data_IF_245534875796
#
_entry.id   IF_245534875796
#
_cell.length_a   1.000
_cell.length_b   1.000
_cell.length_c   1.000
_cell.angle_alpha   90.00
_cell.angle_beta   90.00
_cell.angle_gamma   90.00
#
_symmetry.space_group_name_H-M   'P 1'
#
loop_
_entity.id
_entity.type
_entity.pdbx_description
1 polymer ?
#
# COMPACT_ATOMS: atom_id res chain seq x y z
N UNK A 1 -1.57 2.44 -13.87
CA UNK A 1 -1.86 2.16 -12.47
C UNK A 1 -1.91 0.18 -12.60
N UNK A 2 -1.14 -0.82 -12.12
CA UNK A 2 -1.14 -1.99 -12.95
C UNK A 2 -2.34 -2.69 -11.56
N UNK A 3 -3.44 -3.49 -11.55
CA UNK A 3 -3.85 -4.43 -10.44
C UNK A 3 -3.53 -5.96 -10.52
N UNK A 4 -3.36 -6.39 -9.80
CA UNK A 4 -2.70 -7.95 -9.82
C UNK A 4 -3.43 -8.57 -9.08
N UNK A 5 -4.09 -9.82 -8.98
CA UNK A 5 -4.91 -10.68 -8.02
C UNK A 5 -4.36 -11.79 -8.22
N UNK A 6 -4.01 -12.87 -7.01
CA UNK A 6 -3.32 -14.40 -7.12
C UNK A 6 -4.06 -14.81 -6.32
N UNK A 7 -4.43 -16.21 -6.30
CA UNK A 7 -4.66 -16.52 -5.06
C UNK A 7 -3.76 -17.84 -5.39
N UNK A 8 -3.87 -18.21 -4.12
CA UNK A 8 -2.58 -19.42 -3.60
C UNK A 8 -2.84 -19.84 -2.19
N UNK A 9 -3.21 -21.22 -1.89
CA UNK A 9 -3.63 -21.55 -0.73
C UNK A 9 -4.47 -20.90 -0.01
N UNK A 10 -5.12 -20.91 -0.25
CA UNK A 10 -6.77 -20.58 0.37
C UNK A 10 -6.48 -18.94 0.70
N UNK A 11 -5.51 -18.20 -0.34
CA UNK A 11 -5.44 -17.12 0.10
C UNK A 11 -5.56 -15.89 -1.30
N UNK A 12 -5.71 -14.59 -1.01
CA UNK A 12 -6.10 -14.20 -2.32
C UNK A 12 -4.79 -12.58 -2.01
N UNK A 13 -4.37 -12.68 -3.06
CA UNK A 13 -3.38 -11.48 -2.47
C UNK A 13 -3.42 -10.03 -4.14
N UNK A 14 -3.58 -9.40 -3.54
CA UNK A 14 -3.95 -8.16 -4.19
C UNK A 14 -2.75 -6.99 -4.11
N UNK A 15 -2.27 -6.94 -5.57
CA UNK A 15 -1.20 -6.07 -5.72
C UNK A 15 -1.74 -4.61 -6.62
N UNK A 16 -1.11 -3.36 -6.01
CA UNK A 16 -1.50 -2.66 -6.76
C UNK A 16 -0.27 -1.62 -6.90
N UNK A 17 0.41 -2.02 -8.29
CA UNK A 17 1.83 -1.34 -8.74
C UNK A 17 1.22 0.23 -9.29
N UNK A 18 1.71 1.50 -8.97
CA UNK A 18 1.82 2.89 -9.44
C UNK A 18 3.07 3.08 -9.68
N UNK A 19 3.23 3.91 -11.37
CA UNK A 19 4.42 3.96 -12.04
C UNK A 19 4.71 4.75 -11.38
N UNK A 20 6.09 5.67 -11.28
CA UNK A 20 6.61 6.74 -10.47
C UNK A 20 7.54 6.51 -9.95
N UNK A 21 8.16 7.67 -9.30
CA UNK A 21 9.32 7.39 -8.20
C UNK A 21 9.09 6.58 -7.01
N UNK A 22 10.03 5.83 -6.21
CA UNK A 22 9.54 4.89 -5.03
C UNK A 22 9.68 6.06 -3.59
N UNK A 23 9.20 5.40 -2.81
CA UNK A 23 8.94 6.00 -1.40
C UNK A 23 10.33 6.00 -1.22
N UNK A 24 10.64 7.35 -0.27
CA UNK A 24 12.12 7.59 0.61
C UNK A 24 12.03 6.35 1.30
N UNK A 25 13.00 5.68 1.91
CA UNK A 25 13.17 4.89 2.89
C UNK A 25 12.75 5.18 4.06
N UNK A 26 13.31 6.25 4.33
CA UNK A 26 12.96 7.02 5.60
C UNK A 26 10.90 7.04 5.95
N UNK A 27 10.62 7.32 4.96
CA UNK A 27 9.06 6.93 4.56
C UNK A 27 8.18 6.00 4.82
N UNK A 28 9.30 5.19 4.34
CA UNK A 28 8.12 3.47 3.77
C UNK A 28 7.50 3.23 5.72
N UNK A 29 8.51 3.29 6.32
CA UNK A 29 7.86 2.72 8.10
C UNK A 29 6.47 3.95 8.71
N UNK A 30 6.17 5.16 7.48
CA UNK A 30 5.13 5.89 7.97
C UNK A 30 4.18 5.95 7.19
N UNK A 31 4.31 5.74 5.86
CA UNK A 31 2.86 5.64 4.83
C UNK A 31 1.77 5.28 5.54
N UNK A 32 1.87 4.11 6.76
CA UNK A 32 0.27 4.29 7.05
C UNK A 32 -0.35 4.48 8.24
N UNK A 33 0.63 6.27 8.76
CA UNK A 33 0.38 6.89 9.99
C UNK A 33 -1.01 7.49 9.00
N UNK A 34 -1.47 7.55 10.03
CA UNK A 34 -2.80 9.10 9.21
C UNK A 34 -2.15 10.09 9.16
N UNK A 35 -2.69 10.90 8.08
CA UNK A 35 -2.37 12.35 7.94
C UNK A 35 -0.75 12.45 7.55
N UNK A 36 -0.11 11.06 7.57
CA UNK A 36 1.22 11.57 7.12
C UNK A 36 1.47 11.56 5.37
N UNK A 37 2.42 12.57 4.91
CA UNK A 37 2.41 12.66 3.68
C UNK A 37 4.11 12.24 2.89
N UNK A 38 4.41 11.98 2.59
CA UNK A 38 5.80 11.85 1.95
C UNK A 38 6.38 12.90 1.22
N UNK A 39 5.31 14.03 0.59
CA UNK A 39 6.26 15.11 0.32
C UNK A 39 4.93 15.68 -0.17
N UNK A 40 4.73 17.08 0.37
CA UNK A 40 3.59 18.07 0.03
C UNK A 40 3.51 18.16 -1.29
N UNK A 41 4.55 18.34 -1.87
CA UNK A 41 4.10 18.63 -3.34
C UNK A 41 3.59 17.53 -4.63
N UNK A 42 3.76 16.16 -3.70
CA UNK A 42 3.99 14.45 -4.45
C UNK A 42 2.19 14.29 -3.54
N UNK A 43 1.69 14.70 -2.78
CA UNK A 43 0.50 14.35 -2.07
C UNK A 43 -0.45 14.04 -2.82
N UNK A 44 -0.42 14.32 -4.40
CA UNK A 44 -1.57 13.61 -4.98
C UNK A 44 -1.72 12.25 -5.42
N UNK A 45 -0.01 12.28 -5.90
CA UNK A 45 0.47 10.83 -6.40
C UNK A 45 0.33 9.90 -5.37
N UNK A 46 0.04 10.09 -3.91
CA UNK A 46 -0.20 9.10 -2.97
C UNK A 46 -1.01 9.23 -2.26
N UNK A 47 -2.43 9.29 -2.89
CA UNK A 47 -3.96 9.63 -1.92
C UNK A 47 -4.33 10.62 -1.67
N UNK A 48 -3.86 12.15 -1.81
CA UNK A 48 -4.34 13.01 -1.15
C UNK A 48 -4.63 13.13 -0.12
N UNK A 49 -5.88 12.92 0.81
CA UNK A 49 -5.66 13.80 1.84
C UNK A 49 -4.73 12.78 3.13
N UNK A 50 -3.88 12.12 2.95
CA UNK A 50 -3.19 11.42 4.03
C UNK A 50 -4.01 10.20 4.37
N UNK A 51 -5.07 9.78 4.65
CA UNK A 51 -5.90 8.82 5.48
C UNK A 51 -6.09 7.44 4.78
N UNK A 52 -6.32 7.45 3.23
CA UNK A 52 -6.40 6.34 2.61
C UNK A 52 -5.66 4.87 3.25
N UNK A 53 -4.05 4.84 3.52
CA UNK A 53 -3.33 3.91 4.11
C UNK A 53 -3.55 3.48 5.41
N UNK A 54 -3.88 4.74 6.06
CA UNK A 54 -3.99 4.72 7.21
C UNK A 54 -5.55 3.69 7.78
N UNK A 55 -6.35 3.64 6.69
CA UNK A 55 -7.76 2.83 6.88
C UNK A 55 -7.63 1.56 6.25
N UNK A 56 -6.65 1.05 5.80
CA UNK A 56 -6.22 -0.24 4.83
C UNK A 56 -5.87 -0.49 6.24
N UNK A 57 -4.71 -0.15 6.71
CA UNK A 57 -3.56 -0.56 7.61
C UNK A 57 -5.11 -1.25 9.38
N UNK A 58 -5.74 -0.22 9.20
CA UNK A 58 -6.74 -0.50 10.07
C UNK A 58 -7.37 -1.47 9.95
N UNK A 59 -8.11 -2.01 8.69
CA UNK A 59 -8.85 -2.71 8.37
C UNK A 59 -8.18 -4.39 8.39
N UNK A 60 -6.80 -4.16 7.96
CA UNK A 60 -6.26 -5.46 8.04
C UNK A 60 -6.12 -5.68 9.19
N UNK A 61 -5.46 -4.88 10.19
CA UNK A 61 -4.91 -5.57 11.40
C UNK A 61 -6.76 -6.08 12.43
N UNK A 62 -7.71 -5.60 11.19
CA UNK A 62 -8.67 -6.09 12.69
C UNK A 62 -8.86 -7.09 11.81
N UNK A 63 -8.87 -7.73 10.66
CA UNK A 63 -8.67 -8.79 9.79
C UNK A 63 -7.78 -9.94 10.41
N UNK A 64 -6.25 -9.13 11.02
CA UNK A 64 -5.32 -10.18 11.65
C UNK A 64 -4.55 -10.75 9.74
N UNK A 65 -4.83 -10.05 8.97
CA UNK A 65 -3.79 -10.04 7.63
C UNK A 65 -2.68 -9.19 7.01
N UNK A 66 -2.25 -10.14 6.43
CA UNK A 66 -1.21 -9.35 5.81
C UNK A 66 -1.17 -8.01 4.90
N UNK A 67 -0.39 -7.23 4.84
CA UNK A 67 -0.57 -6.10 4.03
C UNK A 67 1.26 -5.44 4.32
N UNK A 68 1.57 -4.72 2.74
CA UNK A 68 2.68 -4.14 2.91
C UNK A 68 3.04 -3.20 1.67
N UNK A 69 4.47 -2.57 1.37
CA UNK A 69 5.02 -2.24 0.05
C UNK A 69 5.70 -2.82 0.08
N UNK A 70 6.46 -2.52 -1.49
CA UNK A 70 7.20 -2.86 -2.22
C UNK A 70 7.89 -1.62 -2.86
N UNK A 71 9.10 -1.11 -3.07
CA UNK A 71 9.64 0.02 -3.96
C UNK A 71 10.21 -0.46 -5.05
N UNK A 72 9.76 -0.26 -6.35
CA UNK A 72 10.63 -0.72 -7.38
C UNK A 72 11.95 0.85 -7.73
N UNK A 73 12.61 0.45 -8.41
CA UNK A 73 13.23 1.67 -9.43
C UNK A 73 12.33 2.53 -10.32
N UNK A 74 11.03 1.79 -10.73
CA UNK A 74 10.50 2.70 -11.53
C UNK A 74 8.53 2.99 -10.79
N UNK A 75 8.68 2.45 -9.77
CA UNK A 75 7.20 2.70 -8.76
C UNK A 75 7.24 1.93 -7.36
N UNK A 76 6.23 2.20 -6.95
CA UNK A 76 5.64 1.23 -5.85
C UNK A 76 4.54 0.25 -5.95
N UNK A 77 4.76 -0.70 -5.14
CA UNK A 77 3.62 -1.76 -5.17
C UNK A 77 3.05 -2.15 -3.93
N UNK A 78 1.71 -1.04 -3.32
CA UNK A 78 1.01 -1.81 -2.16
C UNK A 78 0.02 -3.04 -2.53
N UNK A 79 0.43 -3.84 -1.29
CA UNK A 79 -0.09 -5.52 -1.56
C UNK A 79 -1.09 -5.55 -0.02
N UNK A 80 -1.94 -6.42 -0.37
CA UNK A 80 -2.85 -6.92 1.04
C UNK A 80 -3.27 -8.81 0.31
N UNK A 81 -3.18 -9.06 1.47
CA UNK A 81 -4.20 -10.49 1.52
C UNK A 81 -5.29 -11.15 2.58
N UNK A 82 -5.97 -11.35 1.42
CA UNK A 82 -7.03 -11.96 2.25
C UNK A 82 -7.48 -13.68 2.58
N UNK A 83 -7.90 -14.26 3.31
CA UNK A 83 -8.19 -15.63 3.18
C UNK A 83 -9.61 -15.49 2.45
N UNK A 84 -9.65 -16.99 2.02
CA UNK A 84 -10.54 -17.53 0.59
C UNK A 84 -11.79 -18.33 1.53
N UNK A 85 -11.16 -18.22 2.63
CA UNK A 85 -12.51 -19.59 3.87
C UNK A 85 -12.94 -18.52 4.44
#
# INVERSE_FOLDING_TARGET
VDIRIEERDGKIRISVFNTGEPIPEEDIEHIWEKFYKVDKARTREYGGSGVGLSIVKAIMDSMNQPYGVINYTNGVEFWFELETK
#
